data_IF_505593465680
#
_entry.id   IF_505593465680
#
_cell.length_a   1.000
_cell.length_b   1.000
_cell.length_c   1.000
_cell.angle_alpha   90.00
_cell.angle_beta   90.00
_cell.angle_gamma   90.00
#
_symmetry.space_group_name_H-M   'P 1'
#
loop_
_entity.id
_entity.type
_entity.pdbx_description
1 polymer ?
#
# COMPACT_ATOMS: atom_id res chain seq x y z
N UNK A 1 6.12 8.35 -12.98
CA UNK A 1 5.50 8.22 -11.28
C UNK A 1 4.76 9.23 -11.42
N UNK A 2 3.49 8.90 -11.02
CA UNK A 2 2.33 9.41 -10.62
C UNK A 2 1.74 9.89 -8.85
N UNK A 3 1.84 11.08 -8.75
CA UNK A 3 1.34 11.53 -7.33
C UNK A 3 0.55 11.98 -6.92
N UNK A 4 -0.59 11.64 -5.86
CA UNK A 4 -1.98 12.23 -5.98
C UNK A 4 -2.19 12.29 -4.83
N UNK A 5 -2.82 13.86 -4.50
CA UNK A 5 -3.37 14.42 -3.30
C UNK A 5 -4.09 15.41 -3.37
N UNK A 6 -4.80 15.46 -2.16
CA UNK A 6 -5.90 16.49 -2.06
C UNK A 6 -4.98 17.55 -1.77
N UNK A 7 -3.91 17.96 -1.66
CA UNK A 7 -3.27 19.07 -0.90
C UNK A 7 -2.22 19.35 -1.75
N UNK A 8 -2.57 20.39 -2.63
CA UNK A 8 -1.37 21.62 -3.35
C UNK A 8 -0.39 21.49 -2.90
N UNK A 9 -0.27 21.91 -1.64
CA UNK A 9 0.96 22.37 -0.98
C UNK A 9 1.84 21.07 -0.36
N UNK A 10 1.41 19.79 -0.50
CA UNK A 10 1.87 19.02 -0.12
C UNK A 10 2.54 17.88 -1.56
N UNK A 11 1.54 18.32 -2.79
CA UNK A 11 2.49 18.38 -3.99
C UNK A 11 3.60 18.95 -4.88
N UNK A 12 3.64 19.96 -4.10
CA UNK A 12 4.57 21.12 -4.43
C UNK A 12 5.79 20.63 -3.61
N UNK A 13 5.79 20.55 -2.72
CA UNK A 13 7.00 19.87 -1.66
C UNK A 13 7.41 18.37 -2.39
N UNK A 14 6.12 17.68 -2.84
CA UNK A 14 6.60 16.39 -3.34
C UNK A 14 7.79 16.64 -4.88
N UNK A 15 7.11 17.50 -5.43
CA UNK A 15 7.74 18.22 -6.89
C UNK A 15 9.03 18.73 -6.07
N UNK A 16 9.15 19.37 -5.51
CA UNK A 16 10.77 20.25 -5.11
C UNK A 16 11.69 19.09 -4.45
N UNK A 17 10.79 18.00 -4.07
CA UNK A 17 11.73 16.72 -3.47
C UNK A 17 12.47 15.92 -4.26
N UNK A 18 11.41 15.83 -5.58
CA UNK A 18 12.31 15.16 -6.88
C UNK A 18 13.27 15.94 -7.42
N UNK A 19 13.42 16.75 -7.55
CA UNK A 19 14.23 18.43 -7.61
C UNK A 19 15.54 18.18 -6.86
N UNK A 20 15.55 18.57 -5.55
CA UNK A 20 16.43 18.23 -4.86
C UNK A 20 17.11 16.41 -4.90
N UNK A 21 16.64 15.49 -5.28
CA UNK A 21 17.45 14.53 -5.25
C UNK A 21 17.83 14.02 -6.42
N UNK A 22 17.84 15.52 -7.73
CA UNK A 22 18.54 15.47 -8.99
C UNK A 22 17.60 14.31 -9.82
N UNK A 23 16.46 13.85 -9.41
CA UNK A 23 15.81 13.11 -10.50
C UNK A 23 14.69 13.95 -11.38
N UNK A 24 14.34 13.36 -12.67
CA UNK A 24 13.94 13.68 -13.89
C UNK A 24 12.86 14.13 -13.57
N UNK A 25 12.28 15.63 -13.34
CA UNK A 25 10.64 16.40 -12.88
C UNK A 25 9.98 15.98 -13.86
N UNK A 26 10.54 15.84 -15.31
CA UNK A 26 9.39 15.13 -16.23
C UNK A 26 8.44 13.69 -16.54
N UNK A 27 9.54 13.31 -16.05
CA UNK A 27 8.84 11.65 -15.63
C UNK A 27 7.93 11.43 -14.66
N UNK A 28 7.76 12.88 -13.72
CA UNK A 28 6.86 12.93 -12.42
C UNK A 28 5.81 13.65 -12.91
N UNK A 29 4.91 13.36 -12.56
CA UNK A 29 2.93 13.62 -12.57
C UNK A 29 2.98 14.01 -10.99
N UNK A 30 2.02 15.08 -10.79
CA UNK A 30 1.32 15.15 -9.51
C UNK A 30 0.26 16.18 -9.81
N UNK A 31 -0.94 15.27 -9.33
CA UNK A 31 -2.23 15.56 -9.55
C UNK A 31 -2.92 15.87 -8.21
N UNK A 32 -3.37 17.18 -8.68
CA UNK A 32 -4.36 17.28 -7.16
C UNK A 32 -5.87 16.85 -6.95
N UNK A 33 -6.18 15.95 -6.85
CA UNK A 33 -7.87 15.14 -7.29
C UNK A 33 -8.01 14.53 -5.81
N UNK A 34 -9.59 13.95 -5.73
CA UNK A 34 -9.68 13.27 -5.33
C UNK A 34 -9.45 11.63 -5.36
N UNK A 35 -8.65 11.02 -4.61
CA UNK A 35 -8.00 9.76 -4.68
C UNK A 35 -8.78 8.69 -5.49
N UNK A 36 -10.49 8.61 -4.52
CA UNK A 36 -11.41 7.82 -5.15
C UNK A 36 -11.96 7.54 -6.56
N UNK A 37 -12.20 9.51 -6.61
CA UNK A 37 -13.01 9.86 -7.85
C UNK A 37 -11.88 9.65 -9.25
N UNK A 38 -10.64 9.95 -8.87
CA UNK A 38 -9.25 9.26 -10.18
C UNK A 38 -9.39 8.17 -10.21
N UNK A 39 -8.68 7.20 -9.54
CA UNK A 39 -8.96 6.01 -9.54
C UNK A 39 -10.17 5.39 -10.07
N UNK A 40 -11.56 5.66 -9.83
CA UNK A 40 -12.38 4.89 -10.78
C UNK A 40 -12.07 5.72 -12.09
N UNK A 41 -12.00 7.17 -12.58
CA UNK A 41 -12.06 7.23 -14.08
C UNK A 41 -11.04 6.46 -14.39
N UNK A 42 -9.76 5.98 -14.20
CA UNK A 42 -8.39 5.25 -14.30
C UNK A 42 -9.04 3.97 -14.53
N UNK A 43 -9.85 3.47 -14.01
CA UNK A 43 -10.50 2.14 -14.09
C UNK A 43 -11.32 2.11 -15.54
N UNK A 44 -12.17 2.90 -15.82
CA UNK A 44 -13.26 3.38 -16.81
C UNK A 44 -12.40 3.77 -18.45
N UNK A 45 -11.10 4.40 -17.88
CA UNK A 45 -10.56 4.47 -19.34
C UNK A 45 -9.25 3.45 -19.31
N UNK A 46 -9.60 2.14 -18.63
CA UNK A 46 -8.49 1.02 -18.72
C UNK A 46 -6.99 1.47 -18.72
N UNK A 47 -6.85 2.50 -17.45
CA UNK A 47 -5.20 2.36 -17.17
C UNK A 47 -4.89 1.41 -16.43
N UNK A 48 -3.46 1.08 -16.23
CA UNK A 48 -2.57 0.05 -16.20
C UNK A 48 -1.50 0.71 -15.40
N UNK A 49 -1.32 0.04 -13.74
CA UNK A 49 0.33 0.19 -13.30
C UNK A 49 0.88 -1.29 -13.51
N UNK A 50 2.22 -0.80 -12.93
CA UNK A 50 2.89 -2.24 -12.12
C UNK A 50 2.88 -2.00 -10.82
N UNK A 51 3.40 -0.92 -10.59
CA UNK A 51 3.02 -0.54 -8.58
C UNK A 51 1.78 0.46 -8.64
N UNK A 52 1.33 0.22 -7.82
CA UNK A 52 0.26 1.33 -6.78
C UNK A 52 0.71 1.44 -5.29
N UNK A 53 1.25 2.34 -4.57
CA UNK A 53 1.18 2.80 -3.13
C UNK A 53 -0.31 3.28 -3.13
N UNK A 54 -0.85 2.96 -1.84
CA UNK A 54 -1.79 3.24 -1.29
C UNK A 54 -1.53 3.50 0.25
N UNK A 55 -1.13 4.62 1.14
CA UNK A 55 -0.84 5.23 2.18
C UNK A 55 -2.23 6.27 2.35
N UNK A 56 -3.52 5.47 2.57
CA UNK A 56 -4.77 6.63 2.33
C UNK A 56 -4.51 7.36 4.44
N UNK A 57 -5.25 8.43 4.50
CA UNK A 57 -5.38 9.31 5.48
C UNK A 57 -6.13 8.04 6.50
N UNK A 58 -6.31 8.70 7.83
CA UNK A 58 -6.89 7.88 8.64
C UNK A 58 -8.24 7.85 9.02
N UNK A 59 -8.61 6.72 7.79
CA UNK A 59 -10.69 6.67 8.10
C UNK A 59 -11.10 5.81 9.53
N UNK A 60 -10.71 5.99 10.31
CA UNK A 60 -10.75 5.48 11.64
C UNK A 60 -10.54 6.10 12.86
N UNK A 61 -11.13 6.90 13.00
CA UNK A 61 -10.90 7.86 14.47
C UNK A 61 -11.49 7.53 15.37
N UNK A 62 -12.35 6.98 15.47
CA UNK A 62 -13.42 6.38 16.86
C UNK A 62 -14.01 4.85 16.48
N UNK A 63 -14.42 4.00 17.41
CA UNK A 63 -15.00 2.34 17.23
C UNK A 63 -16.44 2.44 16.45
N UNK A 64 -16.80 3.57 16.44
CA UNK A 64 -18.27 3.77 15.61
C UNK A 64 -18.20 3.97 14.01
N UNK A 65 -16.62 4.30 13.68
CA UNK A 65 -16.78 4.95 11.96
C UNK A 65 -15.86 3.86 12.03
N UNK A 66 -15.34 2.07 12.60
CA UNK A 66 -14.72 1.27 12.11
C UNK A 66 -14.99 0.64 10.80
N UNK A 67 -16.66 -0.10 10.87
CA UNK A 67 -17.47 -0.10 10.09
C UNK A 67 -17.60 -0.08 8.70
N UNK A 68 -17.62 1.81 8.65
CA UNK A 68 -17.55 3.29 7.39
C UNK A 68 -16.14 2.62 7.05
N UNK A 69 -15.03 2.68 7.91
CA UNK A 69 -13.64 2.68 7.34
C UNK A 69 -12.91 1.33 6.37
N UNK A 70 -13.69 0.37 7.11
CA UNK A 70 -13.81 -1.02 6.42
C UNK A 70 -14.41 -0.86 5.23
N UNK A 71 -15.21 -0.32 5.41
CA UNK A 71 -16.17 -0.35 3.29
C UNK A 71 -15.22 0.63 2.58
N UNK A 72 -14.58 1.35 3.27
CA UNK A 72 -13.69 2.53 2.33
C UNK A 72 -12.28 1.96 2.03
N UNK A 73 -11.58 1.59 3.49
CA UNK A 73 -10.29 0.59 2.75
C UNK A 73 -10.78 -0.87 1.91
N UNK A 74 -11.85 -1.15 1.79
CA UNK A 74 -12.16 -2.28 1.04
C UNK A 74 -12.55 -1.82 -0.65
N UNK A 75 -13.27 -0.75 -1.20
CA UNK A 75 -13.11 -0.07 -2.16
C UNK A 75 -11.65 0.44 -2.63
N UNK A 76 -11.29 1.58 -1.98
CA UNK A 76 -9.92 1.94 -2.75
C UNK A 76 -8.91 0.70 -2.94
N UNK A 77 -8.94 -0.58 -2.35
CA UNK A 77 -8.07 -1.47 -2.20
C UNK A 77 -8.65 -2.56 -3.87
N UNK A 78 -9.37 -2.37 -3.53
CA UNK A 78 -10.40 -3.50 -5.01
C UNK A 78 -10.24 -2.58 -6.03
N UNK A 79 -10.45 -1.21 -6.34
CA UNK A 79 -9.53 0.01 -7.29
C UNK A 79 -8.69 -0.20 -7.76
N UNK A 80 -7.58 -0.12 -6.80
CA UNK A 80 -6.25 -0.30 -6.69
C UNK A 80 -6.19 -1.74 -7.62
N UNK A 81 -6.43 -2.89 -6.98
CA UNK A 81 -6.03 -3.97 -7.59
C UNK A 81 -6.56 -4.00 -9.22
N UNK A 82 -7.76 -3.18 -9.73
CA UNK A 82 -8.32 -3.22 -11.19
C UNK A 82 -7.39 -2.43 -11.84
N UNK A 83 -6.72 -1.46 -11.24
CA UNK A 83 -5.52 -0.84 -12.06
C UNK A 83 -4.60 -1.64 -11.95
N UNK A 84 -3.85 -3.09 -11.57
CA UNK A 84 -2.56 -3.51 -11.75
C UNK A 84 -2.43 -4.14 -12.90
N UNK A 85 -1.42 -4.16 -13.54
CA UNK A 85 -1.29 -5.40 -14.48
C UNK A 85 -1.25 -6.55 -14.24
N UNK A 86 -0.93 -7.96 -14.44
CA UNK A 86 -0.52 -9.01 -13.89
C UNK A 86 0.61 -8.79 -13.55
N UNK A 87 1.06 -9.57 -12.78
CA UNK A 87 1.95 -9.51 -11.51
C UNK A 87 2.22 -8.50 -11.40
N UNK A 88 1.96 -7.62 -11.19
CA UNK A 88 1.51 -5.74 -10.32
C UNK A 88 1.66 -6.25 -9.08
N UNK A 89 2.49 -5.16 -8.44
CA UNK A 89 2.31 -4.68 -7.10
C UNK A 89 1.63 -4.14 -5.84
N UNK A 90 0.56 -4.45 -5.03
CA UNK A 90 0.05 -3.35 -4.18
C UNK A 90 0.34 -2.90 -2.86
N UNK A 91 1.02 -1.84 -2.76
CA UNK A 91 1.65 -1.55 -1.32
C UNK A 91 0.40 -0.88 -0.84
N UNK A 92 0.07 -1.74 0.24
CA UNK A 92 -1.53 -0.58 0.81
C UNK A 92 -1.30 -0.61 2.40
N UNK A 93 -1.18 0.34 3.22
CA UNK A 93 -1.51 0.96 4.11
C UNK A 93 -2.80 1.22 4.97
N UNK A 94 -2.51 0.78 6.75
CA UNK A 94 -3.49 1.65 7.28
C UNK A 94 -2.59 1.88 8.83
N UNK A 95 -2.85 3.49 9.00
CA UNK A 95 -2.47 4.12 9.94
C UNK A 95 -3.44 4.03 11.47
N UNK A 96 -4.39 3.22 11.63
CA UNK A 96 -5.28 3.01 12.50
C UNK A 96 -4.92 2.41 13.51
N UNK A 97 -5.03 2.79 15.39
CA UNK A 97 -4.10 1.49 16.41
C UNK A 97 -6.17 0.90 16.74
N UNK A 98 -7.40 1.10 15.93
CA UNK A 98 -8.21 0.18 15.84
C UNK A 98 -8.40 -0.55 14.62
N UNK A 99 -7.76 -0.24 14.04
CA UNK A 99 -7.78 -0.86 12.51
C UNK A 99 -6.47 -3.01 13.04
N UNK A 100 -6.87 -3.36 13.62
CA UNK A 100 -5.68 -4.84 13.90
C UNK A 100 -5.42 -5.67 12.52
N UNK A 101 -3.96 -5.75 12.05
CA UNK A 101 -3.68 -6.61 11.54
C UNK A 101 -4.62 -7.52 10.59
N UNK A 102 -5.39 -8.61 11.22
CA UNK A 102 -6.01 -9.91 11.06
C UNK A 102 -7.45 -8.98 9.93
N UNK A 103 -8.08 -8.06 10.67
CA UNK A 103 -8.62 -7.22 9.81
C UNK A 103 -8.40 -6.72 8.62
N UNK A 104 -7.50 -5.90 8.51
CA UNK A 104 -6.78 -5.36 7.66
C UNK A 104 -6.42 -6.38 6.38
N UNK A 105 -5.74 -7.45 6.93
CA UNK A 105 -6.13 -8.53 5.75
C UNK A 105 -6.94 -8.92 4.97
N UNK A 106 -8.25 -9.41 6.67
CA UNK A 106 -9.76 -9.61 5.55
C UNK A 106 -10.08 -8.61 4.75
N UNK A 107 -10.03 -7.32 5.00
CA UNK A 107 -10.22 -6.47 4.03
C UNK A 107 -9.58 -6.42 2.56
N UNK A 108 -8.54 -6.57 2.58
CA UNK A 108 -7.45 -7.22 1.37
C UNK A 108 -8.30 -8.17 0.27
N UNK A 109 -8.38 -9.11 1.46
CA UNK A 109 -8.67 -10.33 0.74
C UNK A 109 -10.18 -10.17 0.06
N UNK A 110 -11.05 -9.42 0.44
CA UNK A 110 -12.33 -9.23 0.70
C UNK A 110 -12.39 -8.28 -1.16
N UNK A 111 -11.11 -7.50 -1.21
CA UNK A 111 -11.25 -6.41 -2.14
C UNK A 111 -10.54 -6.96 -3.03
N UNK A 112 -9.94 -8.35 -3.47
CA UNK A 112 -9.35 -9.03 -4.22
C UNK A 112 -10.27 -10.07 -4.89
N UNK A 113 -11.36 -10.63 -4.10
CA UNK A 113 -12.39 -11.18 -4.50
C UNK A 113 -13.38 -10.45 -5.51
N UNK A 114 -13.46 -8.77 -4.78
CA UNK A 114 -14.35 -8.23 -5.36
C UNK A 114 -13.97 -7.63 -7.02
N UNK A 115 -12.73 -7.69 -6.91
CA UNK A 115 -11.22 -6.94 -7.81
C UNK A 115 -11.67 -8.34 -9.16
N UNK A 116 -11.64 -8.92 -8.65
CA UNK A 116 -11.64 -10.93 -9.87
C UNK A 116 -10.27 -11.18 -9.71
N UNK A 117 -9.20 -10.85 -8.79
CA UNK A 117 -8.00 -11.14 -8.59
C UNK A 117 -7.34 -12.15 -7.94
N UNK A 118 -6.75 -12.88 -8.14
CA UNK A 118 -5.97 -13.53 -6.83
C UNK A 118 -4.74 -13.11 -6.09
N UNK A 119 -4.54 -12.72 -5.31
CA UNK A 119 -3.08 -12.02 -4.38
C UNK A 119 -2.36 -12.81 -3.62
N UNK A 120 -1.43 -12.13 -3.41
CA UNK A 120 -0.30 -12.98 -2.48
C UNK A 120 0.12 -12.07 -1.54
N UNK A 121 0.14 -11.87 -0.57
CA UNK A 121 1.05 -11.14 0.47
C UNK A 121 2.07 -11.68 0.56
N UNK A 122 3.13 -10.61 0.36
CA UNK A 122 4.83 -11.09 0.16
C UNK A 122 5.12 -10.75 1.50
N UNK A 123 4.73 -10.00 2.45
CA UNK A 123 5.62 -9.09 3.26
C UNK A 123 4.22 -8.43 4.59
N UNK A 124 4.84 -8.11 5.15
CA UNK A 124 4.29 -7.51 6.47
C UNK A 124 4.94 -6.29 7.12
N UNK A 125 4.25 -5.37 6.68
CA UNK A 125 5.22 -4.13 7.09
C UNK A 125 4.61 -3.59 8.62
N UNK A 126 5.63 -2.88 9.51
CA UNK A 126 4.89 -1.96 10.63
C UNK A 126 6.03 -0.64 11.13
N UNK A 127 5.01 -0.43 11.93
CA UNK A 127 6.32 1.27 11.98
C UNK A 127 7.33 0.92 12.73
N UNK A 128 8.14 1.60 12.44
CA UNK A 128 9.66 1.67 12.40
C UNK A 128 10.76 2.27 14.26
N UNK A 129 11.24 0.84 14.50
CA UNK A 129 12.39 0.34 15.76
C UNK A 129 11.98 2.43 16.21
N UNK A 130 11.99 3.38 15.57
CA UNK A 130 11.77 4.36 16.55
C UNK A 130 10.73 4.49 17.19
N UNK A 131 9.41 4.34 16.69
CA UNK A 131 8.39 4.37 17.39
C UNK A 131 7.68 2.84 17.98
N UNK A 132 8.68 2.57 19.13
CA UNK A 132 7.93 0.81 19.98
C UNK A 132 6.90 1.25 20.52
N UNK A 133 6.58 -0.08 20.50
CA UNK A 133 5.24 -0.63 20.56
C UNK A 133 4.93 -1.24 22.07
N UNK A 134 4.61 -0.38 23.13
CA UNK A 134 4.86 -1.31 24.47
C UNK A 134 4.15 -2.28 25.28
N UNK A 135 4.34 -3.21 25.72
CA UNK A 135 3.33 -4.40 25.77
C UNK A 135 2.39 -4.01 26.30
N UNK A 136 2.03 -3.14 27.18
CA UNK A 136 0.98 -2.91 28.09
C UNK A 136 0.14 -1.92 27.37
N UNK A 137 0.20 -1.56 25.78
CA UNK A 137 -0.73 -0.82 25.49
C UNK A 137 -0.68 -1.21 23.80
N UNK A 138 -0.73 -2.41 23.40
CA UNK A 138 -0.96 -2.93 21.97
C UNK A 138 -1.72 -1.94 21.09
N UNK A 139 -2.63 -1.53 21.11
CA UNK A 139 -3.35 -0.09 20.46
C UNK A 139 -2.15 0.61 19.85
N UNK A 140 -1.12 1.22 20.83
CA UNK A 140 0.08 1.37 20.40
C UNK A 140 0.62 1.23 18.58
N UNK A 141 0.68 -0.08 18.52
CA UNK A 141 0.71 -0.54 16.91
C UNK A 141 -0.30 -0.50 16.16
N UNK A 142 0.16 0.78 15.36
CA UNK A 142 -1.11 1.76 14.87
C UNK A 142 -0.67 1.27 13.09
N UNK A 143 0.14 1.11 12.80
CA UNK A 143 0.60 1.23 11.28
C UNK A 143 0.85 -0.29 11.09
N UNK A 144 -0.36 -0.29 9.71
CA UNK A 144 0.17 -1.68 9.05
C UNK A 144 0.69 -1.87 8.06
N UNK A 145 1.43 -2.25 6.81
CA UNK A 145 1.39 -2.29 5.21
C UNK A 145 1.52 -3.71 5.16
N UNK A 146 1.39 -3.89 3.86
CA UNK A 146 1.07 -5.17 3.03
C UNK A 146 1.30 -4.85 1.57
N UNK A 147 2.78 -5.43 1.17
CA UNK A 147 3.14 -5.57 -0.25
C UNK A 147 2.11 -7.06 -0.77
N UNK A 148 0.99 -6.80 -1.56
CA UNK A 148 0.48 -7.74 -2.16
C UNK A 148 0.91 -7.92 -3.33
N UNK A 149 1.37 -9.01 -4.08
CA UNK A 149 1.54 -9.07 -5.30
C UNK A 149 -0.28 -9.66 -6.06
N UNK A 150 -0.45 -9.04 -7.07
CA UNK A 150 -1.28 -9.54 -8.18
C UNK A 150 -1.14 -10.94 -9.21
N UNK A 151 -1.81 -11.69 -9.09
CA UNK A 151 -1.10 -13.06 -9.60
C UNK A 151 -2.36 -13.33 -10.59
N UNK A 152 -2.29 -13.45 -12.04
CA UNK A 152 -3.04 -14.28 -12.97
C UNK A 152 -2.72 -15.53 -12.55
N UNK A 153 -3.47 -16.24 -11.91
CA UNK A 153 -3.15 -17.78 -12.02
C UNK A 153 -3.13 -18.53 -13.15
N UNK A 154 -3.19 -18.13 -14.16
CA UNK A 154 -2.67 -18.78 -15.05
C UNK A 154 -1.09 -18.62 -15.66
N UNK A 155 -0.91 -17.96 -14.62
CA UNK A 155 0.87 -17.29 -14.81
C UNK A 155 1.62 -17.68 -13.27
N UNK A 156 1.50 -18.86 -12.77
CA UNK A 156 1.86 -19.70 -11.71
C UNK A 156 3.57 -20.22 -11.82
N UNK A 157 4.01 -19.40 -12.35
CA UNK A 157 5.83 -18.95 -12.55
C UNK A 157 5.62 -17.85 -12.10
N UNK A 158 6.45 -18.01 -10.88
CA UNK A 158 6.80 -17.04 -10.22
C UNK A 158 7.71 -16.51 -10.63
N UNK A 159 8.07 -15.19 -11.27
CA UNK A 159 9.47 -14.46 -11.66
C UNK A 159 10.17 -14.27 -10.41
N UNK A 160 11.42 -14.67 -10.98
CA UNK A 160 12.74 -15.05 -9.93
C UNK A 160 13.20 -13.29 -9.28
N UNK A 161 12.20 -12.70 -9.21
CA UNK A 161 12.32 -11.68 -8.33
C UNK A 161 13.39 -11.77 -6.75
N UNK A 162 14.96 -12.47 -7.72
CA UNK A 162 15.29 -12.87 -6.38
C UNK A 162 15.67 -10.99 -5.56
N UNK A 163 15.22 -10.75 -4.41
CA UNK A 163 15.64 -9.52 -3.46
C UNK A 163 17.47 -10.72 -2.73
N UNK A 164 18.19 -10.75 -3.31
CA UNK A 164 18.95 -10.76 -2.46
C UNK A 164 19.43 -9.82 -1.53
N UNK A 165 18.53 -9.39 -0.12
CA UNK A 165 19.17 -9.33 0.98
C UNK A 165 20.53 -10.18 1.35
N UNK A 166 21.47 -10.12 0.96
CA UNK A 166 22.45 -10.20 1.41
C UNK A 166 22.52 -10.20 2.71
N UNK A 167 21.95 -11.37 3.98
CA UNK A 167 22.29 -11.83 4.84
C UNK A 167 23.81 -12.00 5.19
N UNK A 168 24.54 -11.09 5.09
CA UNK A 168 26.07 -11.52 5.97
C UNK A 168 25.38 -11.96 7.50
N UNK A 169 25.56 -13.32 7.92
CA UNK A 169 25.67 -14.28 8.37
C UNK A 169 26.84 -14.07 8.83
N UNK A 170 27.13 -12.95 9.76
CA UNK A 170 28.43 -13.68 10.93
C UNK A 170 28.24 -14.81 11.53
N UNK A 171 28.99 -16.23 11.74
CA UNK A 171 29.03 -16.73 12.51
C UNK A 171 28.91 -16.85 13.94
N UNK A 172 28.12 -17.90 14.17
CA UNK A 172 28.20 -18.36 15.54
C UNK A 172 29.57 -18.59 15.90
N UNK A 173 30.23 -18.26 17.07
CA UNK A 173 31.28 -19.23 17.60
C UNK A 173 30.63 -19.02 18.85
N UNK A 174 30.60 -20.38 19.85
CA UNK A 174 30.02 -20.51 21.15
C UNK A 174 31.66 -20.43 21.39
N UNK A 175 31.82 -19.73 22.39
CA UNK A 175 32.80 -19.60 23.83
C UNK A 175 32.74 -18.89 25.08
#
# INVERSE_FOLDING_TARGET
MISVDTSQDALDVAKQNVALNGLDVSRAQFLRDDVFKLLRRYCDSGEKFDIIVMDPPKFVENKNQLMGACRGYKDINMLAMQLLNPGGILLTFSCSGLMVTELFQKIIADAAVDAGRDVQFIEQFRQAADHPVIASYPEGLYLKGFPVACCDLKTLSLPPYRWQGKVLGGHNDCQ
#
